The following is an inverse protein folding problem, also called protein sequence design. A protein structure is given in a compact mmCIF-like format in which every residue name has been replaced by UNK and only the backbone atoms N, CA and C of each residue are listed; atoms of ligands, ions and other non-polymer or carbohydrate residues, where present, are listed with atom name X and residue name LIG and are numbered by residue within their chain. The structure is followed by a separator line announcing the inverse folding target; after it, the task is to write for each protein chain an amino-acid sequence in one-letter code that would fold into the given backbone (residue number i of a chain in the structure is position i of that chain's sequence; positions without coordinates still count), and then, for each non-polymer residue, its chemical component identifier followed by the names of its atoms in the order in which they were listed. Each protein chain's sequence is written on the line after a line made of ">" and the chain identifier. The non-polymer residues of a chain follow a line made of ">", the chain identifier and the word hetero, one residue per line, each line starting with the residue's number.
data_IF_887183628422
#
_entry.id   IF_887183628422
#
_cell.length_a   1.000
_cell.length_b   1.000
_cell.length_c   1.000
_cell.angle_alpha   90.00
_cell.angle_beta   90.00
_cell.angle_gamma   90.00
#
_symmetry.space_group_name_H-M   'P 1'
#
loop_
_entity.id
_entity.type
_entity.pdbx_description
1 polymer ?
#
# COMPACT_ATOMS: atom_id res chain seq x y z
N UNK A 1 -1.89 6.69 4.42
CA UNK A 1 -3.48 7.48 3.77
C UNK A 1 -3.83 5.88 2.38
N UNK A 2 -2.64 5.78 1.59
CA UNK A 2 -2.76 4.68 0.89
C UNK A 2 -3.49 3.13 1.34
N UNK A 3 -2.57 2.77 2.31
CA UNK A 3 -2.94 1.27 3.00
C UNK A 3 -4.13 1.06 3.50
N UNK A 4 -5.16 2.16 4.57
CA UNK A 4 -6.50 2.18 4.71
C UNK A 4 -7.14 2.43 3.81
N UNK A 5 -7.41 3.44 3.01
CA UNK A 5 -8.15 3.58 1.56
C UNK A 5 -8.47 2.31 0.90
N UNK A 6 -7.25 1.89 0.29
CA UNK A 6 -7.00 0.81 -0.47
C UNK A 6 -7.18 -0.72 0.41
N UNK A 7 -7.75 -1.07 1.85
CA UNK A 7 -7.34 -1.96 2.21
C UNK A 7 -6.43 -3.01 1.73
N UNK A 8 -4.98 -1.80 1.73
CA UNK A 8 -3.81 -3.33 1.41
C UNK A 8 -2.75 -3.18 2.83
N UNK A 9 -3.38 -3.07 3.63
CA UNK A 9 -2.59 -3.56 4.93
C UNK A 9 -3.45 -3.31 6.30
N UNK A 10 -2.72 -3.91 7.71
CA UNK A 10 -3.67 -3.45 8.46
C UNK A 10 -3.31 -3.02 9.97
N UNK A 11 -3.93 -2.00 10.27
CA UNK A 11 -3.30 -0.66 11.33
C UNK A 11 -3.29 -1.46 12.78
N UNK A 12 -2.35 -1.37 13.85
CA UNK A 12 -2.48 -1.26 14.93
C UNK A 12 -2.34 -0.33 15.64
N UNK A 13 -3.29 -0.19 16.63
CA UNK A 13 -3.41 0.96 17.50
C UNK A 13 -2.27 1.35 18.06
N UNK A 14 -1.59 2.39 18.85
CA UNK A 14 -0.40 2.55 19.82
C UNK A 14 -1.43 2.67 20.71
N UNK A 15 0.17 2.33 22.18
CA UNK A 15 -0.63 2.50 23.85
C UNK A 15 -0.76 4.05 23.88
N UNK A 16 -1.68 4.75 24.82
CA UNK A 16 -1.18 5.93 25.34
C UNK A 16 0.22 6.79 25.41
N UNK A 17 1.02 5.67 25.49
CA UNK A 17 2.36 5.79 25.44
C UNK A 17 3.15 5.77 24.44
N UNK A 18 2.67 5.97 22.96
CA UNK A 18 2.69 6.01 21.55
C UNK A 18 3.64 4.83 21.07
N UNK A 19 3.46 3.70 22.04
CA UNK A 19 3.80 2.75 21.76
C UNK A 19 3.48 1.39 20.65
N UNK A 20 4.18 0.38 20.55
CA UNK A 20 3.06 -0.86 20.19
C UNK A 20 3.86 -2.11 21.29
N UNK A 21 2.65 -2.68 21.25
CA UNK A 21 2.86 -4.09 22.35
C UNK A 21 3.24 -5.22 21.98
N UNK A 22 4.22 -6.21 22.01
CA UNK A 22 4.35 -7.23 21.19
C UNK A 22 3.30 -8.01 20.75
N UNK A 23 2.25 -8.04 21.59
CA UNK A 23 1.18 -9.01 21.49
C UNK A 23 0.41 -8.44 20.47
N UNK A 24 0.18 -6.98 20.61
CA UNK A 24 -0.51 -6.33 19.21
C UNK A 24 0.05 -6.70 17.54
N UNK A 25 1.05 -6.18 17.67
CA UNK A 25 2.27 -6.55 16.30
C UNK A 25 1.67 -8.13 16.04
N UNK A 26 2.25 -8.94 17.01
CA UNK A 26 1.89 -10.55 16.69
C UNK A 26 0.39 -10.88 16.21
N UNK A 27 -0.46 -10.21 16.46
CA UNK A 27 -1.85 -10.44 15.98
C UNK A 27 -1.97 -9.90 15.09
N UNK A 28 -1.48 -9.00 14.32
CA UNK A 28 -1.43 -7.81 13.08
C UNK A 28 -0.86 -9.07 12.32
N UNK A 29 0.48 -9.27 12.43
CA UNK A 29 1.42 -10.09 11.99
C UNK A 29 0.30 -11.56 11.25
N UNK A 30 0.25 -12.12 12.56
CA UNK A 30 -0.82 -13.33 11.80
C UNK A 30 -2.13 -13.65 11.26
N UNK A 31 -2.98 -12.22 11.62
CA UNK A 31 -4.22 -11.79 10.26
C UNK A 31 -3.39 -11.51 9.25
N UNK A 32 -2.29 -11.04 8.84
CA UNK A 32 -2.05 -11.05 7.43
C UNK A 32 -1.39 -12.31 6.77
N UNK A 33 -1.03 -12.75 7.51
CA UNK A 33 -0.01 -14.26 6.83
C UNK A 33 -1.19 -15.39 7.28
N UNK A 34 -2.10 -15.30 8.00
CA UNK A 34 -3.13 -16.56 8.11
C UNK A 34 -3.84 -16.71 7.00
N UNK A 35 -3.69 -17.94 6.18
CA UNK A 35 -4.65 -18.34 5.06
C UNK A 35 -5.78 -17.87 4.95
N UNK A 36 -6.89 -18.65 6.43
CA UNK A 36 -8.06 -18.73 6.58
C UNK A 36 -8.82 -17.36 6.99
N UNK A 37 -7.65 -16.57 7.09
CA UNK A 37 -7.63 -14.79 8.07
C UNK A 37 -8.83 -14.18 6.12
N UNK A 38 -10.21 -13.64 6.68
CA UNK A 38 -10.88 -12.84 5.50
C UNK A 38 -10.02 -11.51 5.74
N UNK A 39 -9.21 -10.95 6.39
CA UNK A 39 -8.59 -10.09 6.27
C UNK A 39 -7.40 -10.06 5.76
N UNK A 40 -6.88 -11.06 5.80
CA UNK A 40 -5.37 -11.45 5.20
C UNK A 40 -5.78 -11.51 3.29
N UNK A 41 -6.64 -12.52 3.43
CA UNK A 41 -6.80 -12.68 1.76
C UNK A 41 -7.36 -11.30 1.22
N UNK A 42 -8.46 -10.44 1.62
CA UNK A 42 -8.94 -9.00 1.00
C UNK A 42 -7.59 -7.99 0.96
N UNK A 43 -6.76 -7.97 1.93
CA UNK A 43 -5.25 -7.02 1.82
C UNK A 43 -4.54 -7.74 0.93
N UNK A 44 -3.86 -9.40 0.78
CA UNK A 44 -3.39 -9.76 -0.54
C UNK A 44 -3.63 -9.93 -1.55
N UNK A 45 -5.14 -9.94 -1.60
CA UNK A 45 -5.93 -9.42 -2.82
C UNK A 45 -5.82 -7.77 -3.63
N UNK A 46 -6.16 -6.97 -2.81
CA UNK A 46 -5.46 -5.44 -3.14
C UNK A 46 -4.58 -5.12 -3.47
N UNK A 47 -3.61 -5.97 -2.37
CA UNK A 47 -1.57 -5.55 -2.47
C UNK A 47 -1.59 -5.79 -4.05
N UNK A 48 -1.79 -7.28 -4.59
CA UNK A 48 -1.78 -7.41 -5.48
C UNK A 48 -2.12 -6.51 -6.89
N UNK A 49 -3.77 -6.44 -6.95
CA UNK A 49 -4.08 -5.18 -7.71
C UNK A 49 -3.58 -3.87 -7.46
N UNK A 50 -3.22 -3.23 -6.28
CA UNK A 50 -2.13 -2.30 -6.59
C UNK A 50 -1.18 -2.34 -6.99
N UNK A 51 -0.34 -3.56 -6.78
CA UNK A 51 0.78 -3.74 -7.48
C UNK A 51 1.05 -3.94 -9.09
N UNK A 52 0.28 -4.18 -9.35
CA UNK A 52 -0.20 -4.70 -10.70
C UNK A 52 -0.44 -3.16 -11.59
N UNK A 53 -1.53 -2.49 -11.13
CA UNK A 53 -1.46 -1.48 -11.52
C UNK A 53 -0.01 0.03 -11.17
N UNK A 54 0.45 -0.09 -10.36
CA UNK A 54 1.81 0.21 -10.24
C UNK A 54 2.93 -0.28 -11.17
N UNK A 55 2.94 -1.43 -11.11
CA UNK A 55 3.46 -1.93 -12.45
C UNK A 55 3.07 -2.00 -13.95
N UNK A 56 2.68 -1.38 -14.23
CA UNK A 56 1.89 -1.26 -15.79
C UNK A 56 2.74 -0.05 -16.57
N UNK A 57 3.13 -0.89 -17.84
CA UNK A 57 3.68 -0.02 -18.22
C UNK A 57 3.27 1.49 -18.88
N UNK A 58 2.13 1.43 -19.08
CA UNK A 58 0.87 2.90 -19.29
C UNK A 58 1.25 3.53 -17.97
N UNK A 59 1.16 2.86 -16.95
CA UNK A 59 1.60 4.26 -16.03
C UNK A 59 3.02 4.91 -15.54
N UNK A 60 3.68 3.99 -15.60
CA UNK A 60 5.23 4.63 -15.45
C UNK A 60 6.05 5.21 -16.67
N UNK A 61 5.71 4.67 -17.40
CA UNK A 61 6.26 5.94 -18.77
C UNK A 61 5.39 6.97 -19.31
N UNK A 62 4.16 6.71 -18.97
CA UNK A 62 3.20 8.16 -19.42
C UNK A 62 3.38 9.53 -18.46
N UNK A 63 3.31 9.18 -17.11
CA UNK A 63 3.11 9.63 -15.78
C UNK A 63 4.56 10.53 -16.16
N UNK A 64 5.74 10.28 -15.79
CA UNK A 64 7.16 10.09 -16.16
C UNK A 64 7.46 11.23 -17.42
N UNK A 65 6.51 10.56 -18.79
CA UNK A 65 7.35 11.46 -19.91
C UNK A 65 6.31 12.62 -20.14
N UNK A 66 4.91 12.45 -19.62
CA UNK A 66 4.31 14.19 -19.83
C UNK A 66 5.14 14.67 -18.73
N UNK A 67 5.27 14.57 -17.22
CA UNK A 67 6.07 15.49 -16.39
C UNK A 67 7.10 16.31 -16.91
N UNK A 68 8.61 15.35 -17.27
CA UNK A 68 9.00 15.29 -18.23
C UNK A 68 9.40 16.35 -19.43
N UNK A 69 8.33 16.39 -20.25
CA UNK A 69 7.57 17.26 -21.58
C UNK A 69 7.17 18.86 -21.15
N UNK A 70 6.27 18.44 -20.06
CA UNK A 70 6.07 19.72 -19.38
C UNK A 70 6.90 20.39 -18.64
N UNK A 71 7.99 20.00 -18.01
CA UNK A 71 9.19 20.62 -17.97
C UNK A 71 10.10 21.25 -18.97
N UNK A 72 10.42 20.41 -20.10
CA UNK A 72 10.82 21.42 -21.43
C UNK A 72 9.99 22.12 -21.83
N UNK A 73 8.97 22.27 -21.73
CA UNK A 73 7.74 23.38 -22.27
C UNK A 73 8.14 24.55 -21.21
N UNK A 74 8.41 24.65 -20.38
CA UNK A 74 8.91 25.58 -19.42
C UNK A 74 10.26 26.27 -19.42
N UNK A 75 10.99 25.32 -20.27
CA UNK A 75 12.36 26.00 -20.80
C UNK A 75 12.37 26.47 -22.16
N UNK A 76 11.41 26.51 -22.59
CA UNK A 76 10.97 27.16 -24.16
C UNK A 76 10.60 28.25 -23.89
#
# INVERSE_FOLDING_TARGET
>A
MISNSLKTGVQIERGEDGLFTKESVCKAVKTVMDDESEVGREVRANHLKLRDILLSKDLDNTYVDSFCHKLQELLG
#
